data_IF_283033592304
#
_entry.id   IF_283033592304
#
_cell.length_a   1.000
_cell.length_b   1.000
_cell.length_c   1.000
_cell.angle_alpha   90.00
_cell.angle_beta   90.00
_cell.angle_gamma   90.00
#
_symmetry.space_group_name_H-M   'P 1'
#
loop_
_entity.id
_entity.type
_entity.pdbx_description
1 polymer ?
#
# COMPACT_ATOMS: atom_id res chain seq x y z
N UNK A 1 -5.78 20.51 13.90
CA UNK A 1 -4.97 20.00 13.64
C UNK A 1 -4.79 19.53 12.23
N UNK A 2 -3.62 19.76 11.39
CA UNK A 2 -4.09 19.42 10.10
C UNK A 2 -3.52 17.73 10.42
N UNK A 3 -4.81 16.94 9.60
CA UNK A 3 -4.34 15.34 9.37
C UNK A 3 -3.91 15.62 7.62
N UNK A 4 -2.15 14.99 7.88
CA UNK A 4 -2.33 15.41 6.32
C UNK A 4 -3.08 15.43 4.82
N UNK A 5 -3.08 16.17 4.31
CA UNK A 5 -3.83 16.18 2.79
C UNK A 5 -3.20 14.61 2.08
N UNK A 6 -2.57 13.74 2.29
CA UNK A 6 -2.22 12.84 1.60
C UNK A 6 -3.67 11.71 2.10
N UNK A 7 -4.27 12.06 3.32
CA UNK A 7 -5.20 10.97 3.53
C UNK A 7 -6.47 11.55 3.18
N UNK A 8 -7.04 12.43 2.43
CA UNK A 8 -8.30 13.18 1.54
C UNK A 8 -8.25 12.18 0.91
N UNK A 9 -7.51 11.92 -0.39
CA UNK A 9 -7.40 11.35 -1.49
C UNK A 9 -8.10 9.70 -1.39
N UNK A 10 -7.33 9.06 -0.46
CA UNK A 10 -7.62 8.05 -0.05
C UNK A 10 -8.54 7.32 0.49
N UNK A 11 -9.93 8.07 1.13
CA UNK A 11 -10.94 8.18 2.09
C UNK A 11 -12.05 8.26 1.78
N UNK A 12 -13.05 7.79 0.37
CA UNK A 12 -13.50 7.63 -0.32
C UNK A 12 -15.23 7.04 0.54
N UNK A 13 -14.72 6.10 1.55
CA UNK A 13 -16.00 5.62 2.46
C UNK A 13 -15.39 5.84 3.50
N UNK A 14 -15.21 7.03 3.81
CA UNK A 14 -14.99 7.60 4.98
C UNK A 14 -15.59 8.90 5.37
N UNK A 15 -17.29 8.69 4.26
CA UNK A 15 -17.40 10.74 4.36
C UNK A 15 -18.22 10.51 5.95
N UNK A 16 -18.27 11.63 6.68
CA UNK A 16 -18.48 12.26 7.65
C UNK A 16 -18.28 11.30 8.78
N UNK A 17 -17.30 10.16 8.64
CA UNK A 17 -16.69 9.47 9.77
C UNK A 17 -15.56 10.02 11.17
N UNK A 18 -16.02 9.87 11.87
CA UNK A 18 -15.49 10.80 12.75
C UNK A 18 -16.04 9.91 14.62
N UNK A 19 -15.36 10.78 15.62
CA UNK A 19 -16.00 10.56 17.03
C UNK A 19 -16.95 10.68 16.98
N UNK A 20 -17.77 9.68 17.54
CA UNK A 20 -19.24 10.05 17.92
C UNK A 20 -19.19 11.28 19.33
N UNK A 21 -18.43 10.44 20.55
CA UNK A 21 -17.97 11.43 21.27
C UNK A 21 -16.96 13.04 21.12
N UNK A 22 -16.76 13.94 20.96
CA UNK A 22 -16.02 14.59 20.79
C UNK A 22 -15.34 14.96 21.71
N UNK A 23 -15.88 14.85 23.06
CA UNK A 23 -15.14 15.49 24.25
C UNK A 23 -14.67 14.22 24.48
N UNK A 24 -14.33 12.91 24.22
CA UNK A 24 -13.52 11.64 24.77
C UNK A 24 -12.55 11.88 23.34
N UNK A 25 -12.61 12.15 22.35
CA UNK A 25 -11.84 12.57 21.16
C UNK A 25 -10.45 13.34 21.58
N UNK A 26 -11.15 14.45 22.65
CA UNK A 26 -10.32 15.74 22.91
C UNK A 26 -9.11 15.32 24.17
N UNK A 27 -9.40 14.20 24.39
CA UNK A 27 -8.84 13.64 25.62
C UNK A 27 -7.65 12.19 25.31
N UNK A 28 -8.10 11.87 23.95
CA UNK A 28 -7.19 10.41 23.28
C UNK A 28 -6.18 10.80 22.88
N UNK A 29 -5.49 9.90 23.85
CA UNK A 29 -4.03 9.74 23.55
C UNK A 29 -3.62 8.56 22.62
N UNK A 30 -4.71 7.70 21.51
CA UNK A 30 -4.75 6.80 20.60
C UNK A 30 -4.04 7.32 19.70
N UNK A 31 -2.77 6.66 18.60
CA UNK A 31 -2.16 7.36 17.72
C UNK A 31 -2.98 6.44 16.25
N UNK A 32 -4.01 5.82 16.61
CA UNK A 32 -4.85 5.67 15.74
C UNK A 32 -6.58 5.12 16.19
N UNK A 33 -7.22 5.76 15.14
CA UNK A 33 -8.62 5.40 15.26
C UNK A 33 -9.32 3.82 14.99
N UNK A 34 -8.20 2.78 14.12
CA UNK A 34 -8.15 1.78 13.36
C UNK A 34 -7.49 0.59 14.07
N UNK A 35 -6.52 1.20 14.25
CA UNK A 35 -5.41 0.11 14.88
C UNK A 35 -4.96 0.08 16.23
N UNK A 36 -4.86 -1.35 16.45
CA UNK A 36 -4.56 -2.53 16.55
C UNK A 36 -6.47 -2.95 16.60
N UNK A 37 -7.18 -2.45 17.15
CA UNK A 37 -8.62 -2.52 16.79
C UNK A 37 -9.14 -1.08 16.92
N UNK A 38 -10.45 -1.17 15.99
CA UNK A 38 -11.43 -0.40 15.91
C UNK A 38 -11.65 0.53 17.12
N UNK A 39 -11.55 1.77 17.30
CA UNK A 39 -12.09 2.35 18.19
C UNK A 39 -13.60 2.22 18.16
N UNK A 40 -13.96 2.32 20.04
CA UNK A 40 -15.63 2.06 19.91
C UNK A 40 -16.14 3.46 19.57
N UNK A 41 -15.86 4.64 19.87
CA UNK A 41 -16.44 5.68 19.34
C UNK A 41 -16.40 6.54 18.16
N UNK A 42 -15.55 5.36 17.35
CA UNK A 42 -15.39 5.78 15.95
C UNK A 42 -17.08 5.41 15.29
N UNK A 43 -17.50 6.60 14.86
CA UNK A 43 -18.33 6.41 14.00
C UNK A 43 -17.82 5.84 12.76
N UNK A 44 -18.65 4.90 12.04
CA UNK A 44 -17.89 4.22 10.84
C UNK A 44 -19.76 3.70 10.23
N UNK A 45 -20.56 4.40 10.42
CA UNK A 45 -22.12 4.31 9.69
C UNK A 45 -21.47 4.95 8.20
N UNK A 46 -22.43 4.05 6.96
CA UNK A 46 -22.21 4.42 5.81
C UNK A 46 -23.39 5.08 5.05
N UNK A 47 -24.14 5.37 5.76
CA UNK A 47 -25.68 5.74 5.48
C UNK A 47 -25.47 6.76 4.86
N UNK A 48 -25.23 7.83 5.27
CA UNK A 48 -24.74 9.23 4.94
C UNK A 48 -24.18 9.38 3.82
N UNK A 49 -23.22 8.15 3.33
CA UNK A 49 -22.61 8.38 1.73
C UNK A 49 -23.07 7.40 1.01
N UNK A 50 -24.24 6.78 1.42
CA UNK A 50 -25.39 6.01 0.76
C UNK A 50 -26.37 6.70 0.02
N UNK A 51 -26.69 7.52 0.72
CA UNK A 51 -27.68 8.39 0.68
C UNK A 51 -26.98 9.96 -0.20
N UNK A 52 -25.34 9.95 -0.24
CA UNK A 52 -25.20 11.12 -1.59
C UNK A 52 -25.33 10.69 -2.41
N UNK A 53 -24.48 8.82 -2.91
CA UNK A 53 -24.87 8.05 -3.92
C UNK A 53 -26.24 8.11 -4.89
N UNK A 54 -26.89 8.03 -3.74
CA UNK A 54 -28.23 7.88 -4.28
C UNK A 54 -28.87 9.34 -5.12
N UNK A 55 -28.71 10.61 -4.19
CA UNK A 55 -29.05 11.85 -4.90
C UNK A 55 -27.66 12.44 -5.89
N UNK A 56 -26.36 11.94 -6.19
CA UNK A 56 -25.95 11.66 -7.19
C UNK A 56 -26.36 11.28 -8.16
N UNK A 57 -26.96 9.66 -8.05
CA UNK A 57 -27.12 9.62 -9.05
C UNK A 57 -29.11 9.87 -9.69
N UNK A 58 -29.68 10.49 -8.55
CA UNK A 58 -31.23 11.23 -9.20
C UNK A 58 -30.85 12.23 -9.77
N UNK A 59 -29.32 12.72 -10.49
CA UNK A 59 -29.30 13.99 -10.96
C UNK A 59 -29.47 14.31 -12.42
N UNK A 60 -30.29 14.92 -12.90
CA UNK A 60 -30.85 14.82 -14.15
C UNK A 60 -29.70 14.54 -14.95
N UNK A 61 -29.33 13.77 -16.11
CA UNK A 61 -28.32 13.49 -16.95
C UNK A 61 -26.98 12.74 -16.52
N UNK A 62 -26.63 12.77 -15.67
CA UNK A 62 -25.95 11.86 -14.57
C UNK A 62 -26.60 10.03 -15.08
N UNK A 63 -26.12 9.57 -15.87
CA UNK A 63 -26.10 8.27 -16.15
C UNK A 63 -25.68 7.20 -14.95
N UNK A 64 -24.11 7.53 -14.67
CA UNK A 64 -23.68 6.59 -13.61
C UNK A 64 -22.31 7.33 -13.29
N UNK A 65 -22.58 7.24 -11.88
CA UNK A 65 -21.10 7.99 -10.97
C UNK A 65 -20.28 7.03 -10.37
N UNK A 66 -18.75 6.55 -10.71
CA UNK A 66 -17.78 5.34 -10.37
C UNK A 66 -17.30 5.87 -9.11
N UNK A 67 -16.70 4.96 -8.36
CA UNK A 67 -16.01 5.12 -7.51
C UNK A 67 -14.54 4.39 -8.16
N UNK A 68 -13.48 5.57 -8.42
CA UNK A 68 -12.19 5.71 -9.03
C UNK A 68 -11.02 4.99 -8.20
N UNK A 69 -11.20 5.41 -6.97
CA UNK A 69 -10.20 5.30 -5.96
C UNK A 69 -10.55 3.79 -5.20
N UNK A 70 -9.42 3.33 -4.38
CA UNK A 70 -10.03 2.36 -3.38
C UNK A 70 -10.57 2.42 -2.43
N UNK A 71 -10.72 1.61 -1.91
CA UNK A 71 -11.93 1.60 -0.20
C UNK A 71 -11.29 0.86 0.53
N UNK A 72 -11.59 1.43 1.66
CA UNK A 72 -11.48 0.74 2.98
C UNK A 72 -12.40 -0.07 3.55
N UNK A 73 -11.78 -1.44 3.02
CA UNK A 73 -12.66 -2.54 3.39
C UNK A 73 -12.75 -2.56 5.25
N UNK A 74 -12.07 -2.56 5.91
CA UNK A 74 -11.53 -2.51 7.52
C UNK A 74 -12.55 -1.75 7.91
N UNK A 75 -13.66 -0.93 7.20
CA UNK A 75 -14.68 0.10 7.83
C UNK A 75 -16.32 -0.38 7.44
N UNK A 76 -16.28 -1.70 7.25
CA UNK A 76 -17.52 -1.78 6.69
C UNK A 76 -18.11 -2.62 8.42
N UNK A 77 -19.20 -1.85 8.39
CA UNK A 77 -19.99 -2.18 9.22
C UNK A 77 -21.46 -3.28 9.08
N UNK A 78 -21.18 -3.91 8.11
CA UNK A 78 -22.12 -5.10 7.97
C UNK A 78 -23.58 -4.38 7.13
N UNK A 79 -23.13 -3.09 6.39
CA UNK A 79 -23.99 -1.93 6.14
C UNK A 79 -24.15 -2.48 4.99
N UNK A 80 -25.35 -2.08 3.61
CA UNK A 80 -25.64 -2.63 2.13
C UNK A 80 -24.73 -1.94 1.59
N UNK A 81 -23.33 -1.46 2.23
CA UNK A 81 -22.43 -0.66 1.59
C UNK A 81 -21.97 -1.20 0.30
N UNK A 82 -21.12 -2.12 0.55
CA UNK A 82 -20.12 -2.85 -0.79
C UNK A 82 -21.59 -3.34 -1.67
N UNK A 83 -22.39 -3.73 -1.03
CA UNK A 83 -23.61 -4.61 -2.08
C UNK A 83 -24.06 -3.25 -3.20
N UNK A 84 -24.23 -2.24 -2.59
CA UNK A 84 -24.45 -0.44 -3.24
C UNK A 84 -23.78 -0.14 -4.23
N UNK A 85 -22.29 -0.64 -3.42
CA UNK A 85 -20.79 0.07 -4.47
C UNK A 85 -20.58 -0.74 -5.90
N UNK A 86 -20.80 -1.98 -5.01
CA UNK A 86 -20.80 -2.89 -6.82
C UNK A 86 -21.72 -2.72 -7.68
N UNK A 87 -22.92 -3.11 -7.23
CA UNK A 87 -24.41 -2.75 -8.33
C UNK A 87 -24.35 -1.01 -8.83
N UNK A 88 -23.83 -0.37 -8.31
CA UNK A 88 -24.25 1.06 -8.83
C UNK A 88 -23.06 1.93 -8.99
N UNK A 89 -21.85 1.61 -8.10
CA UNK A 89 -20.71 2.76 -8.26
C UNK A 89 -19.19 1.78 -9.08
N UNK A 90 -19.03 -0.02 -9.47
CA UNK A 90 -18.16 0.00 -10.19
C UNK A 90 -18.52 -0.21 -11.86
N UNK A 91 -17.05 -0.21 -11.84
CA UNK A 91 -16.85 0.32 -13.66
C UNK A 91 -16.65 -1.47 -14.29
N UNK A 92 -16.94 -2.24 -13.36
CA UNK A 92 -16.09 -3.56 -13.77
C UNK A 92 -15.06 -3.74 -13.14
N UNK A 93 -14.28 -2.74 -12.31
CA UNK A 93 -12.75 -3.06 -11.51
C UNK A 93 -12.90 -2.64 -10.25
N UNK A 94 -13.43 -3.52 -8.97
CA UNK A 94 -13.23 -2.43 -7.97
C UNK A 94 -11.75 -2.63 -7.51
N UNK A 95 -11.17 -1.57 -6.65
CA UNK A 95 -9.54 -1.53 -6.63
C UNK A 95 -9.37 -1.44 -4.95
N UNK A 96 -8.84 -2.41 -3.97
CA UNK A 96 -8.29 -2.33 -2.94
C UNK A 96 -7.14 -2.75 -2.30
N UNK A 97 -7.07 -2.46 -1.21
CA UNK A 97 -5.48 -2.02 -0.97
C UNK A 97 -5.03 -3.28 0.06
N UNK A 98 -4.99 -4.87 0.06
CA UNK A 98 -5.07 -5.25 1.07
C UNK A 98 -3.18 -4.73 1.47
N UNK A 99 -2.43 -4.47 0.46
CA UNK A 99 -1.00 -4.08 0.72
C UNK A 99 0.06 -5.42 0.73
N UNK A 100 -0.32 -6.51 2.20
CA UNK A 100 0.33 -7.47 2.00
C UNK A 100 -0.30 -9.28 2.35
N UNK A 101 0.11 -10.18 2.03
CA UNK A 101 -0.41 -11.28 2.92
C UNK A 101 -0.39 -11.85 4.81
N UNK A 102 1.18 -11.26 4.93
CA UNK A 102 1.42 -11.95 5.97
C UNK A 102 1.33 -11.02 7.29
N UNK A 103 0.44 -11.19 8.09
CA UNK A 103 -0.04 -10.66 9.19
C UNK A 103 1.10 -9.61 9.95
N UNK A 104 2.27 -10.18 10.24
CA UNK A 104 3.49 -9.51 10.87
C UNK A 104 3.76 -7.99 9.80
N UNK A 105 4.24 -8.36 8.39
CA UNK A 105 4.20 -6.90 7.80
C UNK A 105 3.10 -6.42 8.24
N UNK A 106 1.55 -6.67 7.71
CA UNK A 106 0.30 -5.75 8.17
C UNK A 106 0.17 -4.97 9.14
N UNK A 107 0.85 -6.10 10.69
CA UNK A 107 0.74 -4.84 11.85
C UNK A 107 1.82 -3.78 11.84
N UNK A 108 2.97 -4.01 11.46
CA UNK A 108 4.04 -2.68 11.16
C UNK A 108 2.95 -1.81 10.19
N UNK A 109 2.55 -2.27 9.26
CA UNK A 109 1.92 -1.33 7.88
C UNK A 109 0.38 -0.85 8.71
N UNK A 110 0.12 -1.35 9.72
CA UNK A 110 -0.99 -0.56 10.58
C UNK A 110 -2.00 -1.09 9.76
N UNK A 111 -1.87 -1.88 9.21
CA UNK A 111 -3.25 -2.26 8.10
C UNK A 111 -4.13 -3.94 9.10
N UNK A 112 -5.56 -4.15 8.23
CA UNK A 112 -6.20 -5.13 9.01
C UNK A 112 -5.70 -6.52 8.27
N UNK A 113 -6.06 -7.68 9.52
CA UNK A 113 -5.08 -9.30 9.21
C UNK A 113 -6.15 -9.51 7.92
N UNK A 114 -5.19 -9.97 6.61
CA UNK A 114 -5.10 -10.54 5.44
C UNK A 114 -6.51 -11.58 5.34
N UNK A 115 -7.44 -11.70 6.54
CA UNK A 115 -8.35 -12.71 6.78
C UNK A 115 -9.70 -11.94 6.95
N UNK A 116 -9.25 -10.54 6.78
CA UNK A 116 -10.64 -9.09 6.12
C UNK A 116 -10.39 -9.21 4.64
N UNK A 117 -9.54 -9.30 3.83
CA UNK A 117 -9.55 -9.14 2.68
C UNK A 117 -10.12 -10.36 2.08
N UNK A 118 -9.83 -11.77 2.70
CA UNK A 118 -10.48 -12.77 2.36
C UNK A 118 -11.53 -12.96 2.41
N UNK A 119 -12.75 -12.14 3.66
CA UNK A 119 -14.08 -11.95 3.26
C UNK A 119 -14.53 -11.20 2.70
N UNK A 120 -13.91 -9.88 2.36
CA UNK A 120 -14.36 -8.82 1.40
C UNK A 120 -14.20 -9.61 -0.26
N UNK A 121 -12.96 -10.33 -0.74
CA UNK A 121 -13.17 -11.17 -1.83
C UNK A 121 -14.07 -12.50 -2.24
N UNK A 122 -14.82 -12.81 -1.06
CA UNK A 122 -15.60 -14.08 -0.84
C UNK A 122 -16.98 -13.25 -1.09
N UNK A 123 -17.23 -12.21 -0.36
CA UNK A 123 -18.79 -11.29 -0.46
C UNK A 123 -18.85 -10.70 -1.70
N UNK A 124 -17.69 -10.07 -2.41
CA UNK A 124 -17.68 -9.49 -3.73
C UNK A 124 -18.09 -10.52 -4.58
N UNK A 125 -17.46 -11.97 -4.50
CA UNK A 125 -17.40 -12.99 -6.20
C UNK A 125 -19.02 -13.54 -5.44
N UNK A 126 -19.85 -13.32 -4.19
CA UNK A 126 -21.12 -13.60 -3.91
C UNK A 126 -22.29 -12.74 -4.83
N UNK A 127 -21.72 -11.40 -4.11
CA UNK A 127 -22.54 -10.26 -5.00
C UNK A 127 -22.71 -9.89 -6.37
N UNK A 128 -21.28 -10.42 -7.17
CA UNK A 128 -21.31 -10.27 -8.90
C UNK A 128 -21.67 -12.08 -9.24
N UNK A 129 -21.90 -12.82 -8.53
CA UNK A 129 -22.31 -13.71 -9.47
C UNK A 129 -23.90 -13.88 -8.68
N UNK A 130 -24.55 -13.19 -7.95
CA UNK A 130 -25.59 -13.23 -7.35
C UNK A 130 -26.75 -12.26 -8.65
N UNK A 131 -25.95 -10.78 -9.07
CA UNK A 131 -26.17 -9.65 -9.81
C UNK A 131 -25.85 -10.22 -11.29
N UNK A 132 -25.28 -11.25 -11.10
CA UNK A 132 -24.91 -11.94 -12.70
C UNK A 132 -23.46 -10.71 -13.43
N UNK A 133 -22.77 -10.09 -12.68
CA UNK A 133 -21.90 -9.07 -12.78
C UNK A 133 -20.35 -9.68 -13.27
N UNK A 134 -20.02 -9.65 -14.68
CA UNK A 134 -18.57 -9.95 -14.83
C UNK A 134 -17.53 -9.02 -14.18
N UNK A 135 -17.30 -8.64 -13.12
CA UNK A 135 -16.60 -7.87 -12.35
C UNK A 135 -15.48 -8.35 -11.64
N UNK A 136 -14.41 -7.44 -11.65
CA UNK A 136 -13.25 -8.15 -11.00
C UNK A 136 -13.11 -7.05 -9.73
N UNK A 137 -12.03 -7.97 -8.62
CA UNK A 137 -11.76 -7.51 -7.40
C UNK A 137 -10.00 -7.13 -7.71
N UNK A 138 -9.84 -6.08 -7.91
CA UNK A 138 -8.13 -5.51 -8.25
C UNK A 138 -7.65 -5.49 -6.90
N UNK A 139 -6.67 -6.13 -6.04
CA UNK A 139 -6.07 -6.07 -5.00
C UNK A 139 -4.49 -5.36 -4.96
N UNK A 140 -3.79 -4.44 -4.37
CA UNK A 140 -2.79 -3.89 -4.71
C UNK A 140 -1.97 -4.19 -3.77
N UNK A 141 -0.74 -4.67 -3.49
CA UNK A 141 0.21 -5.49 -3.09
C UNK A 141 1.96 -4.13 -2.72
N UNK A 142 2.20 -4.70 -2.17
CA UNK A 142 3.46 -3.91 -2.18
C UNK A 142 4.66 -4.78 -1.39
N UNK A 143 5.69 -4.89 -1.73
CA UNK A 143 6.97 -5.28 -1.60
C UNK A 143 8.08 -4.75 -1.16
N UNK A 144 8.90 -4.71 -0.52
CA UNK A 144 9.74 -3.90 0.34
C UNK A 144 9.11 -2.97 1.29
N UNK A 145 8.81 -2.95 1.97
CA UNK A 145 8.16 -2.05 3.39
C UNK A 145 9.09 -3.02 4.42
N UNK A 146 9.00 -2.20 5.50
CA UNK A 146 9.95 -2.00 6.72
C UNK A 146 9.18 -3.56 7.14
N UNK A 147 10.07 -4.58 7.89
CA UNK A 147 9.63 -5.96 7.79
C UNK A 147 9.14 -6.88 7.08
N UNK A 148 9.09 -6.59 6.39
CA UNK A 148 8.61 -7.27 4.38
C UNK A 148 10.25 -8.53 3.93
N UNK A 149 10.10 -9.63 4.33
CA UNK A 149 11.53 -10.32 3.41
C UNK A 149 11.26 -11.15 2.20
N UNK A 150 12.09 -11.39 2.07
CA UNK A 150 11.83 -12.30 0.57
C UNK A 150 11.43 -13.43 0.64
N UNK A 151 11.46 -14.15 1.88
CA UNK A 151 9.99 -14.60 2.33
C UNK A 151 8.80 -14.89 2.55
N UNK A 152 8.76 -13.31 3.00
CA UNK A 152 7.31 -13.10 3.46
C UNK A 152 6.66 -12.61 1.67
N UNK A 153 7.33 -12.21 0.69
CA UNK A 153 7.30 -12.22 -0.39
C UNK A 153 6.82 -13.30 -1.33
N UNK A 154 7.38 -14.40 -1.29
CA UNK A 154 7.47 -15.70 -1.78
C UNK A 154 6.01 -16.13 -1.11
N UNK A 155 5.75 -15.94 0.01
CA UNK A 155 4.36 -16.71 0.94
C UNK A 155 3.08 -15.77 0.05
N UNK A 156 3.53 -14.12 -0.06
CA UNK A 156 2.72 -13.71 -0.31
C UNK A 156 2.09 -14.11 -2.56
N UNK A 157 3.47 -13.96 -3.15
CA UNK A 157 3.11 -14.67 -4.17
C UNK A 157 2.75 -16.17 -4.43
N UNK A 158 2.65 -17.03 -3.55
CA UNK A 158 2.10 -18.30 -3.35
C UNK A 158 0.50 -18.14 -2.88
N UNK A 159 0.29 -17.46 -1.97
CA UNK A 159 -1.00 -17.11 -1.93
C UNK A 159 -2.01 -16.93 -2.61
N UNK A 160 -1.52 -15.61 -3.50
CA UNK A 160 -1.85 -14.68 -4.49
C UNK A 160 -2.14 -15.29 -5.85
N UNK A 161 -1.15 -15.54 -6.24
CA UNK A 161 -1.03 -16.30 -7.57
C UNK A 161 -1.82 -17.95 -7.65
N UNK A 162 -1.39 -18.53 -6.61
CA UNK A 162 -1.68 -19.95 -6.21
C UNK A 162 -2.82 -20.13 -5.92
N UNK A 163 -3.57 -19.88 -4.40
CA UNK A 163 -4.70 -20.03 -4.07
C UNK A 163 -5.85 -19.01 -4.59
N UNK A 164 -5.38 -17.71 -4.43
CA UNK A 164 -6.73 -16.58 -4.61
C UNK A 164 -6.80 -16.38 -6.39
N UNK A 165 -5.68 -17.14 -7.55
CA UNK A 165 -5.53 -17.01 -9.05
C UNK A 165 -5.88 -15.39 -9.15
N UNK A 166 -5.35 -14.13 -8.21
CA UNK A 166 -5.25 -13.06 -9.40
C UNK A 166 -3.87 -13.08 -10.15
N UNK A 167 -4.29 -12.34 -10.92
CA UNK A 167 -3.74 -11.93 -12.19
C UNK A 167 -3.16 -10.75 -11.53
N UNK A 168 -1.71 -10.13 -10.95
CA UNK A 168 -1.11 -8.76 -10.65
C UNK A 168 -0.98 -8.45 -11.68
N UNK A 169 -1.30 -7.34 -12.36
CA UNK A 169 -0.96 -6.31 -12.86
C UNK A 169 0.60 -5.22 -12.36
N UNK A 170 0.86 -5.25 -11.08
CA UNK A 170 1.81 -4.77 -10.91
C UNK A 170 2.00 -4.84 -9.28
N UNK A 171 3.64 -5.22 -8.56
CA UNK A 171 3.79 -4.79 -7.26
C UNK A 171 4.43 -3.67 -6.96
N UNK A 172 4.11 -2.73 -6.31
CA UNK A 172 5.14 -1.58 -6.18
C UNK A 172 5.97 -1.77 -4.99
N UNK A 173 7.06 -1.21 -4.99
CA UNK A 173 7.97 -1.27 -4.13
C UNK A 173 7.46 -0.19 -3.53
N UNK A 174 7.32 0.15 -1.97
CA UNK A 174 7.86 0.94 -1.23
C UNK A 174 8.26 2.44 -1.24
N UNK A 175 7.90 3.40 -1.22
CA UNK A 175 8.49 4.72 -1.74
C UNK A 175 7.97 5.42 0.14
N UNK A 176 9.59 5.88 0.46
CA UNK A 176 8.73 6.33 1.79
C UNK A 176 8.51 7.57 0.97
N UNK A 177 7.63 8.01 1.96
CA UNK A 177 6.76 9.23 2.27
C UNK A 177 6.70 10.15 3.43
N UNK A 178 6.47 11.33 3.74
CA UNK A 178 7.08 12.37 4.31
C UNK A 178 6.22 11.84 5.79
N UNK A 179 6.24 12.18 7.15
CA UNK A 179 5.03 12.05 7.79
C UNK A 179 4.63 10.51 7.97
N UNK A 180 5.51 9.86 7.40
CA UNK A 180 4.32 8.16 7.99
C UNK A 180 5.36 7.55 8.66
N UNK A 181 4.92 6.54 9.44
CA UNK A 181 5.78 5.36 10.42
C UNK A 181 6.50 4.69 9.00
N UNK A 182 6.02 4.27 8.26
CA UNK A 182 6.84 3.43 7.39
C UNK A 182 8.04 4.37 7.05
N UNK A 183 8.11 5.35 6.62
CA UNK A 183 9.53 6.06 6.55
C UNK A 183 10.25 5.86 7.25
N UNK A 184 9.52 6.70 9.25
CA UNK A 184 10.38 6.05 9.98
C UNK A 184 11.29 4.72 10.08
N UNK A 185 10.39 3.91 9.91
CA UNK A 185 11.07 2.35 10.20
C UNK A 185 12.25 2.03 8.90
N UNK A 186 11.55 2.93 7.78
CA UNK A 186 12.78 2.35 6.38
C UNK A 186 14.35 3.28 6.98
N UNK A 187 13.97 4.49 7.02
CA UNK A 187 15.59 5.58 7.44
C UNK A 187 15.92 5.18 8.91
N UNK A 188 15.31 4.64 10.16
CA UNK A 188 16.06 4.43 11.57
C UNK A 188 16.32 2.68 11.35
N UNK A 189 15.55 1.73 10.58
CA UNK A 189 15.53 0.67 10.74
C UNK A 189 15.16 0.15 12.03
N UNK A 190 14.26 0.66 12.70
CA UNK A 190 13.49 0.50 14.14
C UNK A 190 12.02 0.85 14.06
N UNK A 191 11.04 -0.01 15.20
CA UNK A 191 9.95 0.29 14.96
C UNK A 191 10.10 1.61 16.14
N UNK A 192 9.55 2.45 15.92
CA UNK A 192 9.33 3.79 16.64
C UNK A 192 8.48 3.71 17.92
N UNK A 193 7.90 2.51 18.08
CA UNK A 193 7.35 2.58 19.16
C UNK A 193 7.51 1.20 20.42
N UNK A 194 8.06 0.08 19.46
CA UNK A 194 9.02 -0.92 20.31
C UNK A 194 9.83 -0.87 20.57
N UNK A 195 11.01 0.26 19.38
CA UNK A 195 12.72 -0.01 18.98
C UNK A 195 12.76 -1.20 19.05
N UNK A 196 12.01 -2.35 18.79
CA UNK A 196 12.88 -3.32 18.01
C UNK A 196 13.20 -3.64 16.84
N UNK A 197 14.73 -3.58 15.74
CA UNK A 197 15.25 -3.74 14.84
C UNK A 197 14.12 -4.23 14.00
N UNK A 198 14.05 -3.81 13.16
CA UNK A 198 13.04 -3.94 12.19
C UNK A 198 14.31 -4.22 10.62
N UNK A 199 13.60 -5.10 9.60
CA UNK A 199 14.31 -5.78 8.43
C UNK A 199 13.89 -4.67 7.44
N UNK A 200 15.18 -3.58 6.45
CA UNK A 200 14.62 -3.04 5.75
C UNK A 200 15.12 -3.59 4.45
N UNK A 201 14.79 -3.81 3.20
CA UNK A 201 15.31 -3.85 2.03
C UNK A 201 15.79 -2.69 1.54
N UNK A 202 17.69 -2.74 1.45
CA UNK A 202 18.04 -0.98 1.16
C UNK A 202 18.30 -1.18 -0.66
N UNK A 203 19.02 -2.11 -0.49
CA UNK A 203 19.61 -2.71 -2.11
C UNK A 203 18.59 -2.58 -3.56
N UNK A 204 19.09 -2.32 -4.44
CA UNK A 204 18.20 -2.54 -5.37
C UNK A 204 17.58 -3.86 -5.78
N UNK A 205 18.97 -5.13 -5.49
CA UNK A 205 18.62 -6.27 -5.52
C UNK A 205 17.69 -7.11 -5.09
N UNK A 206 17.78 -6.78 -3.44
CA UNK A 206 16.97 -6.99 -2.49
C UNK A 206 15.78 -6.21 -3.16
N UNK A 207 15.07 -5.74 -3.64
CA UNK A 207 14.15 -4.93 -3.94
C UNK A 207 13.61 -5.83 -5.60
N UNK A 208 14.56 -6.49 -6.47
CA UNK A 208 14.07 -7.45 -7.37
C UNK A 208 13.84 -8.15 -7.09
N UNK A 209 14.61 -9.15 -6.14
CA UNK A 209 14.47 -10.46 -5.35
C UNK A 209 13.24 -10.56 -5.34
N UNK A 210 12.60 -9.93 -4.26
CA UNK A 210 10.89 -9.33 -3.76
C UNK A 210 10.12 -9.41 -4.26
N UNK A 211 10.16 -8.66 -5.70
CA UNK A 211 8.96 -8.61 -7.09
C UNK A 211 9.19 -9.74 -8.09
N UNK A 212 10.34 -10.69 -8.17
CA UNK A 212 10.34 -11.76 -8.84
C UNK A 212 9.72 -12.80 -9.13
N UNK A 213 9.45 -13.02 -7.36
CA UNK A 213 8.18 -14.09 -7.49
C UNK A 213 6.70 -13.96 -8.21
N UNK A 214 6.40 -12.62 -8.95
CA UNK A 214 4.96 -12.00 -9.65
C UNK A 214 5.30 -12.27 -10.71
N UNK A 215 6.56 -12.02 -11.29
CA UNK A 215 6.79 -11.65 -12.80
C UNK A 215 7.69 -12.34 -13.71
N UNK A 216 7.94 -13.66 -13.18
CA UNK A 216 8.43 -14.90 -13.87
C UNK A 216 9.90 -14.97 -14.07
N UNK A 217 10.50 -13.66 -13.49
CA UNK A 217 12.68 -13.64 -13.64
C UNK A 217 12.90 -14.31 -12.36
N UNK A 218 12.99 -15.40 -12.56
CA UNK A 218 13.66 -16.26 -11.82
C UNK A 218 15.24 -15.53 -11.32
N UNK A 219 15.06 -15.23 -9.32
CA UNK A 219 16.05 -14.50 -9.11
C UNK A 219 17.61 -15.86 -9.68
N UNK A 220 18.45 -15.01 -10.16
CA UNK A 220 19.93 -15.62 -10.68
C UNK A 220 20.32 -16.27 -8.81
N UNK A 221 20.52 -17.10 -8.90
CA UNK A 221 20.88 -18.16 -7.27
C UNK A 221 22.11 -17.24 -7.43
N UNK A 222 22.31 -16.19 -6.65
CA UNK A 222 23.44 -15.52 -6.10
C UNK A 222 24.56 -17.02 -5.92
N UNK A 223 25.71 -17.30 -6.23
CA UNK A 223 26.61 -17.91 -6.06
C UNK A 223 27.28 -17.71 -4.45
N UNK A 224 27.63 -18.17 -3.69
CA UNK A 224 28.16 -17.92 -2.24
C UNK A 224 29.26 -16.88 -2.70
N UNK A 225 29.22 -15.87 -2.30
CA UNK A 225 30.76 -14.96 -2.49
C UNK A 225 31.76 -15.39 -1.96
N UNK A 226 32.41 -15.44 -3.21
CA UNK A 226 34.02 -16.22 -3.30
C UNK A 226 34.73 -14.56 -2.87
N UNK A 227 35.38 -14.75 -1.23
CA UNK A 227 36.07 -13.34 -0.42
C UNK A 227 36.37 -13.05 -1.49
N UNK A 228 36.76 -12.08 -1.10
CA UNK A 228 37.46 -10.44 -1.67
C UNK A 228 39.02 -10.53 -0.79
N UNK A 229 39.93 -10.80 -1.85
CA UNK A 229 41.14 -10.88 -0.77
C UNK A 229 41.71 -9.17 -0.92
N UNK A 230 41.94 -9.29 0.44
CA UNK A 230 42.54 -7.77 0.57
C UNK A 230 43.62 -7.51 -0.54
N UNK A 231 43.77 -6.01 -0.94
CA UNK A 231 44.71 -5.86 -1.60
C UNK A 231 45.41 -4.46 -0.74
N UNK A 232 46.93 -4.67 -0.33
CA UNK A 232 47.74 -4.47 0.38
C UNK A 232 48.19 -2.76 -0.42
N UNK A 233 48.67 -2.41 0.22
CA UNK A 233 48.90 -1.24 -0.04
C UNK A 233 50.40 -1.04 -0.99
N UNK A 234 50.33 -0.29 -1.78
CA UNK A 234 51.70 -0.23 -2.58
C UNK A 234 51.60 1.36 -2.94
N UNK A 235 52.63 2.47 -2.11
CA UNK A 235 53.12 3.58 -2.80
C UNK A 235 53.81 3.59 -3.47
N UNK A 236 54.03 4.64 -4.08
CA UNK A 236 54.61 5.51 -5.46
C UNK A 236 53.93 6.20 -6.73
N UNK A 237 53.77 7.21 -6.62
CA UNK A 237 54.87 8.45 -6.85
C UNK A 237 55.36 9.16 -8.19
N UNK A 238 54.76 10.13 -8.42
CA UNK A 238 55.71 11.24 -9.45
C UNK A 238 54.48 11.71 -10.67
N UNK A 239 54.44 13.10 -10.63
CA UNK A 239 54.87 13.96 -11.63
C UNK A 239 53.37 14.30 -12.59
N UNK A 240 52.67 15.69 -12.20
CA UNK A 240 51.67 16.00 -13.47
C UNK A 240 52.55 16.43 -14.53
N UNK A 241 52.60 17.21 -15.60
CA UNK A 241 50.95 18.33 -15.80
C UNK A 241 50.52 18.37 -16.60
N UNK A 242 49.50 19.31 -16.97
CA UNK A 242 49.25 19.91 -18.37
C UNK A 242 47.61 20.52 -18.22
N UNK A 243 47.46 21.53 -17.92
CA UNK A 243 46.27 22.43 -17.95
C UNK A 243 46.44 23.34 -19.28
N UNK A 244 45.22 22.82 -19.92
CA UNK A 244 45.03 23.94 -21.22
C UNK A 244 43.47 24.71 -21.02
N UNK A 245 43.08 25.68 -21.57
CA UNK A 245 41.96 25.99 -21.21
C UNK A 245 41.55 26.39 -22.64
N UNK A 246 40.22 26.60 -22.79
CA UNK A 246 39.73 27.24 -23.95
C UNK A 246 39.34 26.64 -25.37
N UNK A 247 37.61 26.88 -25.32
CA UNK A 247 36.91 27.31 -26.60
C UNK A 247 35.90 28.24 -25.95
N UNK A 248 35.72 29.63 -26.27
CA UNK A 248 34.35 30.23 -26.59
C UNK A 248 33.49 29.97 -27.21
N UNK A 249 32.24 29.71 -27.17
CA UNK A 249 31.09 29.69 -27.83
C UNK A 249 30.55 31.15 -28.44
N UNK A 250 30.51 31.55 -29.61
CA UNK A 250 30.28 32.83 -30.05
C UNK A 250 28.67 32.79 -30.36
N UNK A 251 27.79 33.23 -29.91
CA UNK A 251 26.51 33.33 -30.49
C UNK A 251 26.20 34.03 -32.17
N UNK A 252 25.49 33.15 -32.84
CA UNK A 252 24.92 33.96 -34.01
C UNK A 252 23.23 33.53 -33.75
N UNK A 253 22.64 34.29 -34.55
CA UNK A 253 21.58 34.28 -35.31
C UNK A 253 20.02 34.15 -34.46
#
# INVERSE_FOLDING_TARGET
RSRGLGDVYKRQNMYRMGGRDRELCSKCRRPSCLHPKMCPNLDNDHRPLLDLYAKVRAVKGVKKAFIGSGIRYDLFDGSDYLDTVIRHHTSGRLKVAPEHTEDTVLKLMRKPPFAMFERLNADFNRICRREGLPYQLIPYFISSHPGCTERDMQSLAGKVLGKLHFNLEQVQDLTPTPMTLSSVMFYTGENPYTHEKVYVARSQDEKRRQKAYFFGEKPAMGQPGAGHPARGKETRGKSGPGFRPGRKFTKKG
#
